data_IF_606900123733
#
_entry.id   IF_606900123733
#
_cell.length_a   1.000
_cell.length_b   1.000
_cell.length_c   1.000
_cell.angle_alpha   90.00
_cell.angle_beta   90.00
_cell.angle_gamma   90.00
#
_symmetry.space_group_name_H-M   'P 1'
#
loop_
_entity.id
_entity.type
_entity.pdbx_description
1 polymer ?
#
# COMPACT_ATOMS: atom_id res chain seq x y z
N UNK A 1 11.78 7.38 -10.13
CA UNK A 1 11.95 6.31 -10.02
C UNK A 1 11.20 5.40 -8.93
N UNK A 2 10.68 4.28 -9.46
CA UNK A 2 9.86 2.77 -8.95
C UNK A 2 9.89 2.86 -7.10
N UNK A 3 8.69 3.13 -6.69
CA UNK A 3 8.60 3.08 -4.98
C UNK A 3 8.88 1.62 -4.75
N UNK A 4 9.15 1.59 -4.07
CA UNK A 4 9.92 0.01 -3.07
C UNK A 4 8.27 0.25 -2.46
N UNK A 5 8.11 -1.99 -2.19
CA UNK A 5 6.92 -2.01 -1.37
C UNK A 5 7.27 -1.66 0.02
N UNK A 6 8.15 -1.21 0.54
CA UNK A 6 8.55 -1.15 2.08
C UNK A 6 8.11 0.22 2.32
N UNK A 7 8.66 1.44 1.29
CA UNK A 7 8.15 2.35 1.39
C UNK A 7 6.58 2.79 1.34
N UNK A 8 6.16 2.25 -0.18
CA UNK A 8 4.39 2.63 -0.14
C UNK A 8 3.98 1.52 1.59
N UNK A 9 4.31 0.68 2.08
CA UNK A 9 4.04 0.47 3.47
C UNK A 9 3.62 1.76 4.73
N UNK A 10 5.37 2.42 4.64
CA UNK A 10 5.11 3.39 5.45
C UNK A 10 4.45 4.78 4.44
N UNK A 11 4.52 4.64 3.45
CA UNK A 11 3.56 6.07 3.27
C UNK A 11 2.08 6.01 3.42
N UNK A 12 1.70 4.56 3.83
CA UNK A 12 0.20 4.23 3.73
C UNK A 12 -0.07 4.08 5.11
N UNK A 13 0.86 3.51 5.96
CA UNK A 13 0.58 4.04 7.63
C UNK A 13 0.65 5.42 8.07
N UNK A 14 1.46 6.58 7.28
CA UNK A 14 1.56 7.47 7.72
C UNK A 14 -0.36 8.16 7.46
N UNK A 15 -0.17 7.74 6.44
CA UNK A 15 -2.04 7.86 6.31
C UNK A 15 -2.90 7.47 6.52
N UNK A 16 -2.91 6.82 7.84
CA UNK A 16 -4.05 6.70 8.53
C UNK A 16 -4.27 4.78 8.61
N UNK A 17 -3.26 4.50 7.76
CA UNK A 17 -3.17 2.83 7.43
C UNK A 17 -3.02 1.76 8.30
N UNK A 18 -3.41 0.98 8.49
CA UNK A 18 -3.00 0.10 9.49
C UNK A 18 -2.64 -1.57 8.79
N UNK A 19 -2.20 -2.35 9.17
CA UNK A 19 -1.58 -3.35 8.80
C UNK A 19 -2.47 -4.56 9.92
N UNK A 20 -3.11 -5.77 8.86
CA UNK A 20 -3.90 -6.34 9.45
C UNK A 20 -3.76 -8.00 9.55
N UNK A 21 -3.24 -8.14 8.18
CA UNK A 21 -2.62 -8.70 7.94
C UNK A 21 -1.56 -9.42 6.82
N UNK A 22 -1.19 -10.50 6.79
CA UNK A 22 -0.20 -11.07 5.24
C UNK A 22 -0.37 -12.30 5.07
N UNK A 23 -0.33 -12.42 3.75
CA UNK A 23 -1.23 -13.48 3.49
C UNK A 23 -0.10 -13.90 1.96
N UNK A 24 1.08 -14.93 2.63
CA UNK A 24 2.31 -15.00 1.45
C UNK A 24 3.04 -13.45 1.36
N UNK A 25 2.87 -13.26 0.18
CA UNK A 25 3.32 -12.08 -0.68
C UNK A 25 2.66 -10.86 -0.45
N UNK A 26 1.57 -10.95 0.16
CA UNK A 26 0.33 -9.78 0.07
C UNK A 26 0.44 -9.28 1.54
N UNK A 27 0.33 -8.01 1.67
CA UNK A 27 0.21 -7.37 2.52
C UNK A 27 -1.18 -6.99 2.52
N UNK A 28 -2.15 -7.16 3.90
CA UNK A 28 -3.51 -6.45 3.77
C UNK A 28 -3.23 -5.64 4.91
N UNK A 29 -3.88 -3.90 4.31
CA UNK A 29 -3.54 -2.71 5.01
C UNK A 29 -5.16 -2.34 4.56
N UNK A 30 -5.57 -1.74 6.04
CA UNK A 30 -6.87 -1.20 6.15
C UNK A 30 -7.03 0.45 6.48
N UNK A 31 -7.60 1.49 6.35
CA UNK A 31 -7.86 2.50 7.10
C UNK A 31 -8.66 2.48 7.79
N UNK A 32 -9.00 2.52 8.92
CA UNK A 32 -10.36 2.38 10.04
C UNK A 32 -11.12 3.62 9.80
N UNK A 33 -10.60 4.70 9.56
CA UNK A 33 -11.30 5.74 9.05
C UNK A 33 -11.78 6.00 8.06
N UNK A 34 -11.73 6.02 6.49
CA UNK A 34 -12.72 5.70 5.40
C UNK A 34 -12.72 4.17 5.19
N UNK A 35 -12.70 3.54 6.00
CA UNK A 35 -13.03 1.81 5.88
C UNK A 35 -12.05 1.54 4.27
N UNK A 36 -11.05 1.65 3.98
CA UNK A 36 -10.58 1.36 2.96
C UNK A 36 -9.96 0.18 2.66
N UNK A 37 -9.46 -0.60 2.29
CA UNK A 37 -8.71 -1.72 2.09
C UNK A 37 -7.38 -1.67 1.18
N UNK A 38 -6.13 -2.08 1.51
CA UNK A 38 -5.54 -2.08 0.17
C UNK A 38 -4.52 -3.20 0.29
N UNK A 39 -4.18 -3.83 -0.68
CA UNK A 39 -3.33 -5.08 -0.71
C UNK A 39 -1.84 -4.84 -1.33
N UNK A 40 -1.03 -4.78 -0.90
CA UNK A 40 0.09 -4.44 -1.17
C UNK A 40 1.14 -5.63 -1.67
N UNK A 41 1.95 -5.68 -3.00
CA UNK A 41 2.52 -6.82 -3.19
C UNK A 41 3.87 -7.01 -2.68
N UNK A 42 4.07 -7.78 -1.74
CA UNK A 42 5.38 -7.77 -1.04
C UNK A 42 6.40 -8.67 -1.47
N UNK A 43 6.28 -9.16 -3.15
CA UNK A 43 7.13 -10.43 -3.80
C UNK A 43 8.33 -9.38 -4.40
N UNK A 44 8.20 -8.92 -4.59
CA UNK A 44 9.48 -7.55 -5.32
C UNK A 44 9.65 -6.36 -4.58
N UNK A 45 10.95 -6.15 -4.65
CA UNK A 45 11.61 -5.02 -4.09
C UNK A 45 11.00 -3.57 -4.53
N UNK A 46 10.32 -3.65 -5.39
CA UNK A 46 10.25 -2.37 -6.10
C UNK A 46 8.68 -2.90 -6.94
N UNK A 47 7.93 -1.68 -6.74
CA UNK A 47 6.29 -1.68 -7.10
C UNK A 47 6.54 -1.25 -8.24
N UNK A 48 5.89 -1.89 -9.49
CA UNK A 48 5.63 -1.37 -10.77
C UNK A 48 4.72 -0.16 -10.91
N UNK A 49 4.81 0.62 -12.15
CA UNK A 49 4.52 1.68 -11.96
C UNK A 49 2.89 2.39 -11.68
N UNK A 50 2.33 1.16 -12.46
CA UNK A 50 0.88 0.80 -12.77
C UNK A 50 0.35 0.87 -11.37
N UNK A 51 1.23 -0.66 -10.74
CA UNK A 51 0.48 -0.73 -9.39
C UNK A 51 0.84 -0.13 -8.79
N UNK A 52 1.96 1.04 -8.41
CA UNK A 52 2.05 1.66 -7.36
C UNK A 52 0.56 3.16 -7.38
N UNK A 53 0.71 3.43 -8.75
CA UNK A 53 -0.75 4.58 -9.07
C UNK A 53 -1.80 3.85 -8.82
N UNK A 54 -2.35 2.80 -9.12
CA UNK A 54 -3.14 2.29 -8.11
C UNK A 54 -3.35 1.83 -6.82
N UNK A 55 -2.54 1.94 -6.28
CA UNK A 55 -2.85 1.83 -4.74
C UNK A 55 -2.89 3.29 -4.44
N UNK A 56 -2.18 4.38 -4.98
CA UNK A 56 -2.39 5.79 -4.13
C UNK A 56 -3.72 6.16 -4.62
N UNK A 57 -4.22 5.94 -5.63
CA UNK A 57 -5.50 6.31 -5.96
C UNK A 57 -6.52 5.64 -5.46
N UNK A 58 -6.12 4.23 -4.76
CA UNK A 58 -7.55 3.33 -4.03
C UNK A 58 -7.33 4.02 -2.61
N UNK A 59 -6.22 4.43 -2.07
CA UNK A 59 -6.03 4.96 -0.58
C UNK A 59 -6.53 6.47 -0.69
N UNK A 60 -6.70 7.07 -1.99
CA UNK A 60 -6.59 8.59 -1.85
C UNK A 60 -5.72 9.29 -1.60
N UNK A 61 -4.21 9.15 -1.80
CA UNK A 61 -3.47 9.74 -1.52
C UNK A 61 -2.94 10.73 -2.26
N UNK A 62 -2.40 11.62 -2.44
CA UNK A 62 -2.08 12.35 -3.94
C UNK A 62 -0.65 12.75 -3.55
N UNK A 63 -0.16 12.47 -4.55
CA UNK A 63 1.64 12.52 -4.95
C UNK A 63 1.98 13.49 -6.10
#
# INVERSE_FOLDING_TARGET
MPMKSREMINLLVDNGFIEVSQNGSHKKMVNPATNKTIIVPMHSKELKKGTEQAILKEAGIKR
#
